data_IF_328253392085
#
_entry.id   IF_328253392085
#
_cell.length_a   1.000
_cell.length_b   1.000
_cell.length_c   1.000
_cell.angle_alpha   90.00
_cell.angle_beta   90.00
_cell.angle_gamma   90.00
#
_symmetry.space_group_name_H-M   'P 1'
#
loop_
_entity.id
_entity.type
_entity.pdbx_description
1 polymer ?
#
# COMPACT_ATOMS: atom_id res chain seq x y z
N UNK A 1 4.91 12.93 -9.57
CA UNK A 1 4.79 11.84 -8.50
C UNK A 1 4.90 10.51 -9.90
N UNK A 2 3.93 10.14 -10.73
CA UNK A 2 4.34 8.97 -11.53
C UNK A 2 5.16 8.56 -12.16
N UNK A 3 5.88 9.79 -12.46
CA UNK A 3 7.18 9.80 -13.58
C UNK A 3 8.40 9.37 -12.13
N UNK A 4 8.24 9.81 -10.73
CA UNK A 4 9.14 9.49 -9.76
C UNK A 4 9.04 8.26 -9.55
N UNK A 5 7.88 7.64 -9.21
CA UNK A 5 7.81 6.14 -8.92
C UNK A 5 8.29 5.05 -9.92
N UNK A 6 8.23 6.06 -11.52
CA UNK A 6 9.08 4.41 -11.98
C UNK A 6 10.52 4.70 -12.30
N UNK A 7 10.95 5.46 -11.72
CA UNK A 7 12.33 6.65 -12.30
C UNK A 7 13.62 6.29 -10.74
N UNK A 8 13.04 6.11 -9.74
CA UNK A 8 13.38 6.30 -8.73
C UNK A 8 13.67 5.04 -7.82
N UNK A 9 14.45 3.94 -7.61
CA UNK A 9 14.37 2.72 -7.31
C UNK A 9 14.84 2.44 -5.87
N UNK A 10 15.63 3.23 -5.39
CA UNK A 10 16.25 3.11 -4.13
C UNK A 10 16.00 4.23 -3.09
N UNK A 11 14.77 4.75 -3.00
CA UNK A 11 14.42 5.83 -1.90
C UNK A 11 14.91 5.40 -0.31
N UNK A 12 14.79 6.51 0.49
CA UNK A 12 14.74 5.59 1.62
C UNK A 12 13.79 5.52 2.25
N UNK A 13 13.96 4.71 3.58
CA UNK A 13 12.27 4.23 3.96
C UNK A 13 11.93 5.01 4.84
N UNK A 14 10.73 5.45 5.21
CA UNK A 14 9.47 6.18 5.67
C UNK A 14 8.65 5.72 6.49
N UNK A 15 8.93 5.73 7.84
CA UNK A 15 8.07 5.34 8.93
C UNK A 15 7.28 5.91 8.83
N UNK A 16 5.81 5.67 8.23
CA UNK A 16 4.54 6.33 8.22
C UNK A 16 3.49 6.15 9.60
N UNK A 17 3.92 6.70 10.81
CA UNK A 17 3.28 7.04 11.77
C UNK A 17 2.44 8.46 12.21
N UNK A 18 1.92 9.29 10.88
CA UNK A 18 1.41 10.45 10.62
C UNK A 18 0.06 10.13 10.97
N UNK A 19 -0.60 10.64 12.07
CA UNK A 19 -1.76 10.52 13.05
C UNK A 19 -1.94 9.53 13.56
N UNK A 20 -0.85 8.33 13.72
CA UNK A 20 -0.20 7.16 14.04
C UNK A 20 -0.60 5.52 13.60
N UNK A 21 -0.45 4.57 13.84
CA UNK A 21 -0.80 3.37 13.16
C UNK A 21 -2.71 2.90 13.19
N UNK A 22 -3.23 2.85 11.95
CA UNK A 22 -4.10 2.41 11.79
C UNK A 22 -4.27 1.44 12.17
N UNK A 23 -5.09 0.25 11.51
CA UNK A 23 -5.28 -1.22 11.04
C UNK A 23 -3.15 -1.87 10.67
N UNK A 24 -3.14 -3.15 11.66
CA UNK A 24 -3.75 -3.63 12.41
C UNK A 24 -3.26 -3.08 14.18
N UNK A 25 -2.82 -2.09 13.84
CA UNK A 25 -1.99 -1.63 15.57
C UNK A 25 -2.99 -0.83 16.11
N UNK A 26 -3.87 0.06 16.36
CA UNK A 26 -4.45 1.05 16.26
C UNK A 26 -3.99 1.72 17.61
N UNK A 27 -2.67 2.06 17.21
CA UNK A 27 -1.77 2.99 18.60
C UNK A 27 -1.00 4.33 18.02
N UNK A 28 -0.73 5.00 19.08
CA UNK A 28 -0.36 6.40 18.42
C UNK A 28 1.63 5.54 18.42
N UNK A 29 1.73 6.49 17.80
CA UNK A 29 3.36 6.45 17.88
C UNK A 29 4.46 7.58 17.65
N UNK A 30 5.41 7.79 18.02
CA UNK A 30 6.52 8.71 17.83
C UNK A 30 6.31 9.83 16.60
N UNK A 31 6.46 10.69 16.40
CA UNK A 31 6.37 11.25 15.00
C UNK A 31 7.17 10.74 13.67
N UNK A 32 6.78 10.73 12.72
CA UNK A 32 7.20 10.09 11.34
C UNK A 32 8.16 10.28 11.23
N UNK A 33 9.35 9.06 10.77
CA UNK A 33 10.55 9.60 10.48
C UNK A 33 11.05 8.83 9.25
N UNK A 34 12.25 9.12 8.89
CA UNK A 34 12.92 8.86 7.39
C UNK A 34 14.21 8.30 8.75
N UNK A 35 14.29 6.57 8.11
CA UNK A 35 14.80 5.64 8.31
C UNK A 35 15.85 5.61 7.77
N UNK A 36 16.26 6.08 6.76
CA UNK A 36 17.50 6.34 5.87
C UNK A 36 17.47 7.10 4.81
N UNK A 37 18.52 7.66 4.57
CA UNK A 37 18.67 8.98 3.99
C UNK A 37 19.08 10.18 4.33
N UNK A 38 19.88 11.19 3.82
CA UNK A 38 20.80 12.06 4.40
C UNK A 38 19.93 13.36 4.15
N UNK A 39 20.18 14.69 4.58
CA UNK A 39 20.57 16.27 4.31
C UNK A 39 20.14 16.24 2.84
N UNK A 40 20.94 15.38 1.82
CA UNK A 40 20.91 15.17 0.19
C UNK A 40 19.95 14.63 -0.58
N UNK A 41 19.05 14.00 0.22
CA UNK A 41 17.74 13.50 0.05
C UNK A 41 16.69 14.20 -0.82
N UNK A 42 16.46 13.69 -2.23
CA UNK A 42 15.46 14.78 -3.07
C UNK A 42 14.33 14.79 -2.18
N UNK A 43 13.31 15.43 -2.46
CA UNK A 43 12.10 15.86 -2.44
C UNK A 43 11.35 14.33 -3.31
N UNK A 44 11.93 14.26 -4.55
CA UNK A 44 11.48 13.25 -5.15
C UNK A 44 11.42 11.93 -4.40
N UNK A 45 12.63 11.71 -3.93
CA UNK A 45 12.90 10.03 -2.97
C UNK A 45 12.39 10.30 -1.70
N UNK A 46 11.87 11.03 -1.20
CA UNK A 46 11.03 11.87 -0.26
C UNK A 46 9.42 11.25 -0.43
N UNK A 47 9.00 11.67 -1.67
CA UNK A 47 7.85 11.58 -2.32
C UNK A 47 7.71 9.64 -2.37
N UNK A 48 8.25 8.91 -3.13
CA UNK A 48 8.36 8.00 -3.24
C UNK A 48 8.24 6.61 -1.88
N UNK A 49 9.14 7.35 -1.46
CA UNK A 49 9.13 6.93 -0.07
C UNK A 49 8.13 6.84 0.90
N UNK A 50 6.74 8.12 0.72
CA UNK A 50 5.96 7.81 1.27
C UNK A 50 5.14 7.18 1.02
N UNK A 51 4.84 7.18 -0.62
CA UNK A 51 4.16 6.32 -1.26
C UNK A 51 4.50 4.64 -0.70
N UNK A 52 5.44 4.30 -1.03
CA UNK A 52 6.20 2.88 -0.19
C UNK A 52 5.73 2.45 0.91
N UNK A 53 6.29 3.51 1.55
CA UNK A 53 5.40 3.73 3.23
C UNK A 53 3.90 2.75 3.06
N UNK A 54 2.88 3.40 2.45
CA UNK A 54 1.06 3.13 2.13
C UNK A 54 1.43 1.72 1.50
N UNK A 55 2.43 1.46 0.78
CA UNK A 55 2.45 -0.12 0.23
C UNK A 55 3.05 -0.56 1.66
N UNK A 56 3.94 -1.03 2.09
CA UNK A 56 4.62 -1.21 3.02
C UNK A 56 3.06 -2.00 4.13
N UNK A 57 2.41 -0.85 4.59
CA UNK A 57 1.23 -1.00 5.71
C UNK A 57 0.13 -1.61 5.05
N UNK A 58 -0.16 -1.97 3.68
CA UNK A 58 -0.99 -2.75 3.27
C UNK A 58 -0.71 -3.93 3.13
N UNK A 59 0.97 -4.11 2.89
CA UNK A 59 1.67 -6.03 2.71
C UNK A 59 1.50 -6.07 4.21
N UNK A 60 1.81 -5.29 5.52
CA UNK A 60 1.18 -5.78 6.91
C UNK A 60 0.14 -6.06 6.67
N UNK A 61 -0.97 -5.96 6.34
CA UNK A 61 -2.22 -6.00 6.90
C UNK A 61 -2.67 -7.47 5.96
N UNK A 62 -2.17 -7.58 4.63
CA UNK A 62 -2.28 -8.46 3.69
C UNK A 62 -1.79 -9.99 4.42
N UNK A 63 -0.61 -9.65 4.95
CA UNK A 63 0.06 -10.82 5.46
C UNK A 63 -0.67 -11.34 7.05
N UNK A 64 -1.57 -10.84 7.24
CA UNK A 64 -2.40 -11.30 8.73
C UNK A 64 -3.75 -11.65 7.90
N UNK A 65 -4.14 -11.39 7.37
CA UNK A 65 -5.45 -11.83 6.64
C UNK A 65 -5.12 -13.01 5.80
N UNK A 66 -4.00 -13.66 5.08
CA UNK A 66 -3.31 -14.56 4.52
C UNK A 66 -3.13 -15.73 5.41
N UNK A 67 -3.24 -15.22 6.83
CA UNK A 67 -2.60 -16.52 7.60
C UNK A 67 -4.63 -17.46 7.92
N UNK A 68 -5.45 -16.74 7.87
CA UNK A 68 -6.82 -17.14 7.94
C UNK A 68 -7.20 -17.60 6.53
N UNK A 69 -6.84 -16.48 5.78
CA UNK A 69 -7.96 -16.95 4.43
C UNK A 69 -6.61 -17.01 3.17
N UNK A 70 -6.95 -17.73 1.78
CA UNK A 70 -6.40 -17.76 0.51
C UNK A 70 -7.09 -16.37 0.09
N UNK A 71 -5.59 -15.43 -0.45
CA UNK A 71 -6.15 -14.30 -1.41
C UNK A 71 -5.43 -14.67 -2.84
N UNK A 72 -5.95 -14.63 -4.15
CA UNK A 72 -5.24 -14.98 -5.31
C UNK A 72 -5.47 -13.39 -5.81
N UNK A 73 -6.29 -12.69 -5.46
CA UNK A 73 -5.50 -11.13 -5.91
C UNK A 73 -5.94 -10.14 -5.37
N UNK A 74 -5.23 -9.10 -6.06
CA UNK A 74 -6.13 -7.80 -5.34
C UNK A 74 -6.59 -7.19 -6.18
N UNK A 75 -7.74 -6.04 -5.05
CA UNK A 75 -8.63 -4.87 -6.16
C UNK A 75 -8.56 -3.45 -5.38
N UNK A 76 -7.91 -2.89 -6.10
CA UNK A 76 -8.11 -1.44 -5.59
C UNK A 76 -8.63 -0.50 -5.76
N UNK A 77 -8.97 0.09 -4.81
CA UNK A 77 -10.06 1.77 -5.58
C UNK A 77 -9.44 3.06 -4.80
N UNK A 78 -10.38 4.20 -5.02
CA UNK A 78 -10.34 5.20 -4.52
C UNK A 78 -8.72 6.02 -5.67
N UNK A 79 -8.47 7.49 -5.00
CA UNK A 79 -7.43 8.56 -5.60
C UNK A 79 -5.99 7.84 -5.82
N UNK A 80 -5.71 6.63 -4.61
CA UNK A 80 -4.46 6.28 -4.60
C UNK A 80 -3.74 5.77 -6.03
N UNK A 81 -5.22 4.29 -6.33
CA UNK A 81 -5.54 3.70 -6.98
C UNK A 81 -4.96 4.09 -8.52
N UNK A 82 -5.28 5.32 -8.81
CA UNK A 82 -4.58 5.96 -10.33
C UNK A 82 -2.89 5.93 -10.65
N UNK A 83 -2.25 5.48 -9.49
CA UNK A 83 -0.82 5.41 -9.49
C UNK A 83 -0.46 4.38 -9.98
N UNK A 84 0.36 4.07 -11.04
CA UNK A 84 0.61 2.65 -11.70
C UNK A 84 1.59 2.16 -10.77
N UNK A 85 2.09 3.35 -10.14
CA UNK A 85 3.79 2.85 -9.37
C UNK A 85 3.47 2.32 -8.19
N UNK A 86 2.40 2.69 -7.39
CA UNK A 86 1.74 2.12 -6.21
C UNK A 86 1.19 1.15 -6.56
N UNK A 87 0.51 0.68 -7.88
CA UNK A 87 -0.44 -0.31 -7.96
C UNK A 87 0.69 -1.83 -8.10
N UNK A 88 1.79 -1.31 -9.16
CA UNK A 88 2.80 -2.08 -9.86
C UNK A 88 3.75 -2.63 -8.05
N UNK A 89 3.92 -1.72 -7.14
CA UNK A 89 4.83 -2.15 -6.32
C UNK A 89 3.86 -2.44 -5.04
N UNK A 90 2.79 -2.96 -5.14
CA UNK A 90 2.01 -4.00 -4.29
C UNK A 90 1.76 -4.84 -4.83
N UNK A 91 1.48 -4.93 -6.16
CA UNK A 91 1.85 -6.12 -7.07
C UNK A 91 3.28 -7.42 -6.84
N UNK A 92 4.36 -6.50 -6.90
CA UNK A 92 5.55 -7.02 -6.57
C UNK A 92 6.04 -7.39 -5.27
N UNK A 93 5.38 -6.55 -4.32
CA UNK A 93 5.94 -6.99 -2.76
C UNK A 93 4.62 -8.15 -2.17
N UNK A 94 3.88 -7.99 -2.82
CA UNK A 94 2.75 -9.49 -2.45
C UNK A 94 2.90 -10.84 -3.05
N UNK A 95 3.37 -10.30 -4.09
CA UNK A 95 3.28 -11.71 -4.96
C UNK A 95 1.91 -11.86 -5.88
N UNK A 96 1.03 -10.68 -5.89
CA UNK A 96 -0.42 -11.16 -6.46
C UNK A 96 -0.58 -10.37 -7.28
N UNK A 97 -1.19 -10.88 -8.67
CA UNK A 97 -1.87 -9.42 -9.18
C UNK A 97 -2.95 -8.41 -8.46
N UNK A 98 -2.95 -7.12 -8.97
CA UNK A 98 -3.16 -6.04 -8.60
C UNK A 98 -4.35 -5.39 -9.96
N UNK A 99 -5.71 -5.61 -9.64
CA UNK A 99 -6.18 -4.86 -10.37
C UNK A 99 -7.44 -3.84 -10.16
N UNK A 100 -7.56 -2.53 -11.14
CA UNK A 100 -8.60 -1.68 -10.07
C UNK A 100 -9.52 -1.41 -11.32
N UNK A 101 -10.70 -0.80 -10.94
CA UNK A 101 -11.75 -0.30 -11.96
C UNK A 101 -11.43 0.83 -12.28
N UNK A 102 -12.07 1.50 -13.56
CA UNK A 102 -12.26 2.88 -13.64
C UNK A 102 -12.62 3.84 -13.14
N UNK A 103 -13.57 3.23 -12.27
CA UNK A 103 -14.54 3.93 -11.09
C UNK A 103 -13.56 4.00 -9.69
N UNK A 104 -13.46 5.30 -9.26
CA UNK A 104 -12.06 5.56 -8.85
C UNK A 104 -13.00 5.72 -7.14
N UNK A 105 -14.60 5.87 -7.42
CA UNK A 105 -15.28 6.46 -6.57
C UNK A 105 -16.48 4.92 -5.48
N UNK A 106 -15.54 3.96 -5.35
CA UNK A 106 -16.31 2.40 -5.06
C UNK A 106 -16.98 2.60 -3.75
N UNK A 107 -16.57 3.86 -2.69
CA UNK A 107 -17.46 3.97 -1.45
C UNK A 107 -18.28 4.66 -1.68
N UNK A 108 -18.44 5.84 -2.48
CA UNK A 108 -19.78 6.77 -2.74
C UNK A 108 -21.15 5.49 -3.98
N UNK A 109 -20.15 5.02 -4.60
CA UNK A 109 -21.12 3.27 -5.47
C UNK A 109 -21.73 2.65 -4.36
N UNK A 110 -21.12 2.00 -3.34
CA UNK A 110 -21.15 1.13 -2.47
C UNK A 110 -22.59 1.53 -1.53
N UNK A 111 -22.24 2.69 -1.49
CA UNK A 111 -23.56 3.65 -0.43
C UNK A 111 -24.74 3.74 -1.27
N UNK A 112 -24.50 4.26 -2.68
CA UNK A 112 -25.72 4.51 -3.93
C UNK A 112 -26.54 2.94 -3.69
N UNK A 113 -25.60 2.07 -4.01
CA UNK A 113 -26.36 0.84 -4.11
C UNK A 113 -27.22 0.59 -3.09
N UNK A 114 -26.53 0.40 -1.85
CA UNK A 114 -27.39 0.70 -0.32
C UNK A 114 -28.57 0.93 -0.41
N UNK A 115 -28.60 2.46 -0.49
CA UNK A 115 -29.86 3.37 -0.84
C UNK A 115 -30.60 3.18 -1.57
N UNK A 116 -30.41 2.46 -2.63
CA UNK A 116 -31.38 1.85 -3.78
C UNK A 116 -32.08 0.55 -3.49
N UNK A 117 -31.67 -0.16 -2.30
CA UNK A 117 -32.22 -1.55 -2.01
C UNK A 117 -31.60 -2.21 -2.26
N UNK A 118 -30.53 -2.46 -2.99
CA UNK A 118 -29.09 -3.22 -3.35
C UNK A 118 -30.10 -4.26 -4.71
N UNK A 119 -30.28 -3.72 -5.71
CA UNK A 119 -30.64 -3.76 -7.04
C UNK A 119 -29.53 -4.73 -7.40
N UNK A 120 -30.78 -5.57 -7.99
CA UNK A 120 -29.26 -6.95 -9.02
C UNK A 120 -29.22 -6.04 -9.91
N UNK A 121 -29.67 -5.49 -10.73
CA UNK A 121 -29.32 -5.17 -11.95
C UNK A 121 -28.22 -3.82 -11.72
N UNK A 122 -27.50 -3.42 -10.72
CA UNK A 122 -26.39 -2.04 -11.04
C UNK A 122 -25.64 -2.87 -11.49
N UNK A 123 -25.23 -1.51 -12.59
CA UNK A 123 -24.42 -1.33 -13.60
C UNK A 123 -23.15 -1.97 -13.08
N UNK A 124 -22.54 -2.93 -13.99
CA UNK A 124 -21.30 -3.30 -13.85
C UNK A 124 -19.57 -2.36 -13.95
N UNK A 125 -19.01 -2.12 -13.51
CA UNK A 125 -17.84 -1.31 -13.76
C UNK A 125 -16.66 -2.33 -14.38
N UNK A 126 -15.79 -1.67 -15.71
CA UNK A 126 -15.00 -2.51 -16.00
C UNK A 126 -13.87 -2.39 -15.30
N UNK A 127 -13.34 -3.55 -15.50
CA UNK A 127 -11.90 -3.64 -14.72
C UNK A 127 -10.85 -2.99 -16.23
N UNK A 128 -9.61 -2.03 -15.50
CA UNK A 128 -8.37 -1.64 -15.89
C UNK A 128 -7.82 -2.67 -16.11
N UNK A 129 -6.47 -2.32 -17.27
CA UNK A 129 -5.41 -3.67 -17.03
C UNK A 129 -4.72 -3.74 -15.75
N UNK A 130 -4.43 -4.60 -15.59
CA UNK A 130 -4.19 -5.27 -14.14
C UNK A 130 -2.29 -5.05 -14.11
N UNK A 131 -1.97 -5.32 -12.75
CA UNK A 131 -0.38 -5.52 -12.39
C UNK A 131 -0.24 -6.37 -11.92
N UNK A 132 0.73 -7.32 -12.77
CA UNK A 132 1.45 -8.40 -12.51
C UNK A 132 2.52 -8.16 -11.50
N UNK A 133 2.65 -9.29 -11.01
CA UNK A 133 3.95 -9.09 -9.84
C UNK A 133 5.40 -9.46 -10.44
N UNK A 134 5.95 -8.26 -10.60
CA UNK A 134 7.41 -8.23 -10.73
C UNK A 134 8.41 -8.77 -9.92
N UNK A 135 9.73 -9.32 -9.86
CA UNK A 135 10.62 -9.35 -8.72
C UNK A 135 11.52 -7.73 -8.48
N UNK A 136 11.10 -7.44 -7.48
CA UNK A 136 11.59 -6.42 -6.60
C UNK A 136 12.61 -6.32 -5.60
N UNK A 137 13.96 -7.23 -5.91
CA UNK A 137 14.34 -7.51 -4.13
C UNK A 137 14.76 -6.16 -3.71
N UNK A 138 15.04 -4.97 -3.83
CA UNK A 138 15.24 -3.48 -3.41
C UNK A 138 13.92 -3.39 -2.77
N UNK A 139 12.95 -3.29 -3.07
CA UNK A 139 11.59 -3.05 -2.28
C UNK A 139 11.45 -3.93 -1.49
N UNK A 140 11.71 -5.21 -1.63
CA UNK A 140 11.26 -6.51 -0.70
C UNK A 140 12.60 -6.09 0.44
N UNK A 141 13.90 -5.53 0.66
CA UNK A 141 14.60 -5.56 1.33
C UNK A 141 14.06 -4.24 2.39
N UNK A 142 13.72 -2.98 1.91
CA UNK A 142 13.16 -2.00 2.07
C UNK A 142 11.89 -2.30 3.31
N UNK A 143 11.15 -2.92 2.44
CA UNK A 143 9.82 -3.14 3.38
C UNK A 143 10.44 -4.07 4.79
N UNK A 144 11.50 -4.66 4.79
CA UNK A 144 12.17 -5.73 5.81
C UNK A 144 12.46 -4.51 6.47
N UNK A 145 13.28 -3.79 6.17
CA UNK A 145 13.77 -2.72 6.98
C UNK A 145 12.64 -1.65 7.73
N UNK A 146 11.50 -1.63 7.22
CA UNK A 146 10.08 -0.85 7.43
C UNK A 146 9.32 -1.96 8.59
N UNK A 147 9.33 -3.42 8.43
CA UNK A 147 9.00 -3.97 9.28
C UNK A 147 9.60 -4.21 10.66
N UNK A 148 11.46 -4.13 10.90
CA UNK A 148 12.16 -4.14 11.84
C UNK A 148 11.79 -3.24 13.01
N UNK A 149 11.93 -1.94 11.82
CA UNK A 149 11.86 -0.28 12.70
C UNK A 149 10.49 -0.09 13.11
N UNK A 150 9.66 -0.93 12.80
CA UNK A 150 8.16 -0.53 13.06
C UNK A 150 7.85 -1.71 14.58
N UNK A 151 8.77 -2.40 14.81
CA UNK A 151 9.01 -3.64 15.69
C UNK A 151 9.32 -3.25 16.84
N UNK A 152 10.41 -2.56 16.51
CA UNK A 152 11.38 -1.81 17.54
C UNK A 152 10.63 -0.72 17.91
N UNK A 153 9.40 -0.02 17.13
CA UNK A 153 8.42 1.15 17.99
C UNK A 153 7.43 0.64 18.77
N UNK A 154 6.95 -0.72 18.30
CA UNK A 154 5.29 -0.91 18.76
C UNK A 154 5.67 -2.13 19.66
N UNK A 155 7.09 -2.47 20.00
CA UNK A 155 7.47 -3.91 21.26
C UNK A 155 6.85 -4.98 20.89
N UNK A 156 6.23 -4.96 19.53
CA UNK A 156 6.24 -6.36 19.14
C UNK A 156 6.79 -7.34 18.70
N UNK A 157 6.80 -8.65 19.16
CA UNK A 157 7.79 -9.51 18.70
C UNK A 157 7.65 -9.80 17.11
N UNK A 158 8.49 -10.59 16.54
CA UNK A 158 8.19 -11.31 15.31
C UNK A 158 7.25 -11.76 15.44
N UNK A 159 5.78 -11.74 14.37
CA UNK A 159 4.64 -12.60 14.36
C UNK A 159 5.53 -13.93 13.74
N UNK A 160 5.78 -15.19 14.26
CA UNK A 160 5.72 -16.59 14.13
C UNK A 160 4.41 -16.78 13.58
#
# INVERSE_FOLDING_TARGET
LPVWLQQITDPPVFLNSVGGLGSPWWRQLPEPVFLSGDNQTSQAERAVAVVESIVFLLQCNLERIMRQTTINQLRVSGGLSRLDGLCQKLASLSGMPVTRHDDSEASARGVAWLAAGRPTDWPAVDDLPGFLPIPDIPLKNRYRHFIEALQTQTGEPDAD
#
